data_IF_519373753804
#
_entry.id   IF_519373753804
#
_cell.length_a   1.000
_cell.length_b   1.000
_cell.length_c   1.000
_cell.angle_alpha   90.00
_cell.angle_beta   90.00
_cell.angle_gamma   90.00
#
_symmetry.space_group_name_H-M   'P 1'
#
loop_
_entity.id
_entity.type
_entity.pdbx_description
1 polymer ?
#
# COMPACT_ATOMS: atom_id res chain seq x y z
N UNK A 1 5.58 -0.65 17.55
CA UNK A 1 4.16 -1.26 18.10
C UNK A 1 3.60 -0.86 16.78
N UNK A 2 2.35 -2.10 16.63
CA UNK A 2 1.35 -2.41 15.81
C UNK A 2 0.09 -2.32 15.98
N UNK A 3 -0.66 -1.73 15.02
CA UNK A 3 -2.29 -1.29 15.10
C UNK A 3 -2.84 -1.49 14.01
N UNK A 4 -3.93 -2.16 14.43
CA UNK A 4 -5.40 -2.66 13.44
C UNK A 4 -6.47 -2.29 13.32
N UNK A 5 -7.07 -1.25 12.70
CA UNK A 5 -8.27 -1.20 12.37
C UNK A 5 -9.38 -1.70 11.91
N UNK A 6 -10.35 -1.65 13.01
CA UNK A 6 -11.65 -3.13 12.76
C UNK A 6 -12.68 -2.14 13.37
N UNK A 7 -13.83 -3.19 12.74
CA UNK A 7 -14.98 -3.66 12.95
C UNK A 7 -15.11 -5.00 14.28
N UNK A 8 -15.39 -3.94 15.33
CA UNK A 8 -16.01 -5.41 16.57
C UNK A 8 -17.05 -5.60 16.17
N UNK A 9 -17.53 -7.35 16.94
CA UNK A 9 -19.09 -8.11 17.00
C UNK A 9 -20.13 -6.91 17.24
N UNK A 10 -19.69 -5.53 17.80
CA UNK A 10 -21.02 -4.73 18.14
C UNK A 10 -20.86 -3.65 16.82
N UNK A 11 -20.50 -3.91 15.77
CA UNK A 11 -20.53 -3.03 14.48
C UNK A 11 -20.05 -1.95 14.58
N UNK A 12 -19.38 -1.34 15.89
CA UNK A 12 -18.33 -0.04 16.16
C UNK A 12 -16.91 -0.43 15.59
N UNK A 13 -16.37 0.79 14.97
CA UNK A 13 -14.97 0.51 14.32
C UNK A 13 -13.75 1.30 15.88
N UNK A 14 -13.01 0.75 15.50
CA UNK A 14 -11.97 0.08 16.88
C UNK A 14 -10.57 0.09 16.28
N UNK A 15 -9.59 0.90 16.53
CA UNK A 15 -8.10 0.49 16.65
C UNK A 15 -7.24 -0.07 18.04
N UNK A 16 -7.00 -1.30 17.52
CA UNK A 16 -6.61 -2.53 18.52
C UNK A 16 -4.86 -2.30 18.22
N UNK A 17 -4.27 -2.72 19.45
CA UNK A 17 -2.90 -3.47 19.35
C UNK A 17 -2.85 -4.74 18.80
N UNK A 18 -1.67 -4.88 18.08
CA UNK A 18 -1.73 -5.96 17.23
C UNK A 18 -0.33 -6.64 17.79
N UNK A 19 -0.07 -8.00 17.76
CA UNK A 19 1.04 -8.81 18.42
C UNK A 19 0.55 -10.13 17.78
N UNK A 20 1.47 -10.87 16.96
CA UNK A 20 1.62 -12.21 16.38
C UNK A 20 0.43 -12.82 16.12
N UNK A 21 -0.56 -12.61 15.35
CA UNK A 21 -2.02 -12.76 14.85
C UNK A 21 -3.10 -12.25 16.10
N UNK A 22 -2.91 -11.27 16.91
CA UNK A 22 -3.66 -11.10 17.84
C UNK A 22 -4.13 -10.21 17.74
N UNK A 23 -5.13 -9.31 18.04
CA UNK A 23 -5.78 -8.16 18.13
C UNK A 23 -6.19 -7.61 19.95
N UNK A 24 -5.74 -6.94 20.42
CA UNK A 24 -5.88 -6.52 21.61
C UNK A 24 -6.95 -4.95 21.53
N UNK A 25 -7.83 -5.22 22.07
CA UNK A 25 -8.47 -3.54 22.20
C UNK A 25 -9.03 -3.91 23.79
N UNK A 26 -8.59 -2.81 24.69
CA UNK A 26 -8.76 -3.07 26.34
C UNK A 26 -9.02 -4.42 26.99
N UNK A 27 -9.62 -4.97 27.25
CA UNK A 27 -9.77 -5.96 27.98
C UNK A 27 -10.22 -7.58 26.61
N UNK A 28 -10.61 -7.09 25.42
CA UNK A 28 -11.13 -8.04 24.63
C UNK A 28 -9.71 -8.52 23.94
N UNK A 29 -9.72 -9.68 23.10
CA UNK A 29 -8.65 -10.29 22.65
C UNK A 29 -9.82 -11.03 21.35
N UNK A 30 -8.44 -10.38 19.59
CA UNK A 30 -9.00 -11.09 18.73
C UNK A 30 -8.56 -11.88 17.45
N UNK A 31 -8.57 -12.87 17.15
CA UNK A 31 -7.76 -13.27 16.23
C UNK A 31 -7.96 -12.62 15.09
N UNK A 32 -6.57 -11.97 14.36
CA UNK A 32 -6.32 -10.90 12.77
C UNK A 32 -7.80 -11.73 11.85
N UNK A 33 -7.82 -13.58 11.88
CA UNK A 33 -8.25 -13.85 10.88
C UNK A 33 -9.38 -14.35 11.19
N UNK A 34 -9.84 -14.30 12.63
CA UNK A 34 -11.47 -14.98 12.96
C UNK A 34 -12.47 -14.02 11.92
N UNK A 35 -13.43 -15.03 11.81
CA UNK A 35 -15.09 -14.03 11.61
C UNK A 35 -15.45 -13.05 12.07
N UNK A 36 -15.33 -13.04 14.21
CA UNK A 36 -15.41 -12.36 14.91
C UNK A 36 -14.93 -10.37 14.79
N UNK A 37 -14.51 -10.74 13.71
CA UNK A 37 -13.61 -8.99 13.17
C UNK A 37 -13.60 -8.77 11.96
N UNK A 38 -14.43 -7.60 11.61
CA UNK A 38 -14.05 -7.41 9.96
C UNK A 38 -12.75 -6.39 10.08
N UNK A 39 -11.28 -6.96 9.21
CA UNK A 39 -10.43 -6.06 9.54
C UNK A 39 -10.49 -5.06 8.43
N UNK A 40 -10.50 -3.60 8.53
CA UNK A 40 -10.33 -2.73 8.01
C UNK A 40 -9.43 -1.83 7.25
N UNK A 41 -9.24 -1.64 6.15
CA UNK A 41 -7.75 -0.69 5.55
C UNK A 41 -7.60 0.13 7.08
N UNK A 42 -5.94 0.11 7.42
CA UNK A 42 -5.53 0.54 8.19
C UNK A 42 -5.57 2.40 8.79
N UNK A 43 -5.80 2.86 7.61
CA UNK A 43 -6.11 4.59 8.01
C UNK A 43 -7.59 4.82 6.86
N UNK A 44 -7.76 5.89 6.90
CA UNK A 44 -9.05 6.29 6.38
C UNK A 44 -8.46 7.37 5.32
N UNK A 45 -7.30 7.73 4.44
CA UNK A 45 -6.96 8.48 3.37
C UNK A 45 -7.61 9.18 2.70
N UNK A 46 -7.38 10.77 2.91
CA UNK A 46 -8.46 11.28 2.46
C UNK A 46 -7.86 10.95 0.25
N UNK A 47 -6.71 11.15 0.02
CA UNK A 47 -5.69 10.61 -0.86
C UNK A 47 -4.92 9.55 -0.46
N UNK A 48 -4.48 8.26 -1.51
CA UNK A 48 -3.44 7.97 -1.21
C UNK A 48 -2.16 8.68 -2.55
N UNK A 49 -1.22 8.81 -2.21
CA UNK A 49 -0.19 9.37 -3.32
C UNK A 49 0.70 8.58 -3.96
N UNK A 50 0.87 8.08 -5.30
CA UNK A 50 1.75 7.01 -5.32
C UNK A 50 2.62 7.61 -6.72
N UNK A 51 3.88 6.67 -6.18
CA UNK A 51 4.92 7.12 -6.72
C UNK A 51 5.31 6.30 -8.09
N UNK A 52 5.32 6.71 -9.06
CA UNK A 52 5.30 5.89 -10.29
C UNK A 52 7.00 5.51 -10.41
N UNK A 53 7.73 4.49 -10.78
CA UNK A 53 8.71 4.22 -11.14
C UNK A 53 9.97 4.45 -9.86
N UNK A 54 10.13 4.46 -8.74
CA UNK A 54 10.97 4.27 -7.55
C UNK A 54 11.57 3.42 -7.28
N UNK A 55 11.56 2.29 -8.28
CA UNK A 55 12.93 1.15 -8.29
C UNK A 55 13.48 1.51 -9.91
N UNK A 56 14.79 1.16 -9.47
CA UNK A 56 15.84 1.41 -11.22
C UNK A 56 15.77 0.08 -11.89
N UNK A 57 14.93 -1.16 -11.21
CA UNK A 57 15.09 -2.71 -11.77
C UNK A 57 14.14 -2.64 -12.41
N UNK A 58 12.54 -2.12 -11.35
CA UNK A 58 11.18 -1.81 -12.59
C UNK A 58 11.16 -0.74 -13.54
N UNK A 59 11.94 0.31 -13.72
CA UNK A 59 12.10 1.27 -14.40
C UNK A 59 12.76 0.55 -16.04
N UNK A 60 13.59 -0.52 -15.59
CA UNK A 60 13.88 -0.79 -16.60
C UNK A 60 13.23 -2.13 -17.20
N UNK A 61 12.49 -3.20 -16.66
CA UNK A 61 11.25 -3.90 -16.50
C UNK A 61 10.86 -3.10 -17.75
N UNK A 62 10.28 -2.08 -17.09
CA UNK A 62 9.05 -1.07 -18.79
C UNK A 62 9.68 -0.77 -19.15
N UNK A 63 11.44 -1.07 -20.01
CA UNK A 63 12.19 -0.16 -20.65
C UNK A 63 11.85 1.45 -20.92
N UNK A 64 11.46 1.70 -19.42
CA UNK A 64 11.51 3.05 -19.05
C UNK A 64 13.22 3.84 -18.86
N UNK A 65 13.32 5.21 -19.02
CA UNK A 65 14.40 5.89 -18.08
C UNK A 65 13.80 6.40 -16.39
N UNK A 66 14.62 6.16 -15.53
CA UNK A 66 14.42 6.49 -14.10
C UNK A 66 14.21 8.13 -14.39
N UNK A 67 13.24 8.09 -14.38
CA UNK A 67 12.81 9.81 -13.54
C UNK A 67 13.69 10.61 -12.81
N UNK A 68 13.85 11.91 -13.67
CA UNK A 68 14.43 13.18 -12.58
C UNK A 68 13.90 13.73 -11.64
N UNK A 69 12.50 13.35 -11.54
CA UNK A 69 11.73 13.32 -10.18
C UNK A 69 10.85 12.74 -9.79
N UNK A 70 10.34 12.48 -8.46
CA UNK A 70 9.36 11.62 -8.53
C UNK A 70 7.91 11.91 -9.30
N UNK A 71 7.50 10.56 -9.89
CA UNK A 71 6.77 10.91 -10.75
C UNK A 71 5.25 10.76 -10.07
N UNK A 72 4.39 11.43 -9.77
CA UNK A 72 3.20 11.75 -8.73
C UNK A 72 1.99 10.95 -9.76
N UNK A 73 0.87 10.17 -9.17
CA UNK A 73 -0.38 10.03 -8.84
C UNK A 73 -1.09 9.68 -8.04
N UNK A 74 -2.57 9.46 -8.20
CA UNK A 74 -3.73 9.17 -6.68
C UNK A 74 -4.31 8.40 -7.02
N UNK A 75 -4.58 7.70 -5.88
CA UNK A 75 -5.79 6.96 -5.75
C UNK A 75 -6.61 7.40 -5.02
N UNK A 76 -8.06 7.56 -5.10
CA UNK A 76 -9.38 8.32 -4.26
C UNK A 76 -9.47 7.48 -3.14
N UNK A 77 -10.48 7.51 -2.24
CA UNK A 77 -10.53 6.52 -1.17
C UNK A 77 -11.26 5.65 -1.68
N UNK A 78 -12.04 5.66 -2.81
CA UNK A 78 -13.03 4.41 -3.27
C UNK A 78 -11.81 3.07 -3.83
N UNK A 79 -10.46 3.85 -4.31
CA UNK A 79 -9.57 2.52 -4.51
C UNK A 79 -8.96 1.62 -3.03
N UNK A 80 -9.45 1.74 -2.37
CA UNK A 80 -9.04 1.14 -1.29
C UNK A 80 -10.02 -0.27 -0.55
N UNK A 81 -9.21 -1.77 -0.42
CA UNK A 81 -9.63 -2.59 -0.11
C UNK A 81 -8.91 -3.06 1.14
N UNK A 82 -9.42 -3.85 2.12
CA UNK A 82 -8.80 -4.67 2.96
C UNK A 82 -8.04 -5.65 3.35
N UNK A 83 -7.39 -5.96 4.21
CA UNK A 83 -6.89 -7.09 4.33
C UNK A 83 -8.15 -8.43 4.61
N UNK A 84 -7.64 -9.31 3.77
CA UNK A 84 -8.81 -10.39 3.36
C UNK A 84 -9.82 -10.17 2.40
N UNK A 85 -9.90 -9.02 1.88
CA UNK A 85 -11.17 -8.66 0.85
C UNK A 85 -10.79 -9.54 -0.46
N UNK A 86 -12.16 -9.50 -1.13
CA UNK A 86 -11.94 -10.30 -2.36
C UNK A 86 -12.34 -8.95 -3.71
N UNK A 87 -10.77 -8.71 -4.11
CA UNK A 87 -10.69 -7.42 -5.10
C UNK A 87 -11.54 -7.69 -6.63
N UNK A 88 -12.56 -6.87 -6.68
CA UNK A 88 -12.92 -7.44 -8.24
C UNK A 88 -12.50 -6.44 -9.37
N UNK A 89 -11.37 -6.49 -10.12
CA UNK A 89 -10.97 -6.32 -11.20
C UNK A 89 -12.13 -6.12 -12.18
N UNK A 90 -11.59 -4.77 -12.99
CA UNK A 90 -12.09 -4.79 -14.09
C UNK A 90 -12.46 -5.54 -15.21
N UNK A 91 -13.54 -6.01 -15.68
CA UNK A 91 -13.76 -7.03 -16.42
C UNK A 91 -13.50 -6.75 -18.22
N UNK A 92 -12.98 -7.77 -18.84
CA UNK A 92 -12.80 -7.81 -20.46
C UNK A 92 -11.18 -7.02 -20.66
N UNK A 93 -10.28 -6.99 -19.24
CA UNK A 93 -8.85 -6.53 -19.38
C UNK A 93 -8.10 -7.49 -19.53
N UNK A 94 -7.37 -7.33 -20.33
CA UNK A 94 -5.94 -8.54 -20.94
C UNK A 94 -4.95 -8.66 -19.78
N UNK A 95 -4.37 -7.20 -19.10
CA UNK A 95 -3.83 -7.11 -18.23
C UNK A 95 -3.82 -6.51 -16.98
N UNK A 96 -3.77 -6.97 -15.81
CA UNK A 96 -3.89 -6.22 -14.73
C UNK A 96 -2.75 -6.35 -13.85
N UNK A 97 -2.26 -5.99 -13.38
CA UNK A 97 -0.60 -6.56 -12.56
C UNK A 97 -0.76 -5.89 -11.01
N UNK A 98 -0.28 -7.26 -10.53
CA UNK A 98 0.47 -6.72 -8.68
C UNK A 98 1.46 -5.54 -8.54
N UNK A 99 1.34 -4.92 -7.34
CA UNK A 99 2.43 -4.40 -7.45
C UNK A 99 2.62 -4.14 -5.88
N UNK A 100 3.25 -4.59 -5.13
CA UNK A 100 4.38 -4.49 -3.82
C UNK A 100 4.72 -3.21 -3.21
N UNK A 101 4.06 -2.68 -2.47
CA UNK A 101 4.58 -1.50 -2.19
C UNK A 101 5.12 -1.45 -0.25
N UNK A 102 5.57 -0.63 0.06
CA UNK A 102 5.56 0.28 1.29
C UNK A 102 4.67 1.29 1.23
N UNK A 103 4.35 1.32 2.19
CA UNK A 103 2.85 2.44 2.73
C UNK A 103 3.55 3.08 3.80
N UNK A 104 3.79 4.47 3.53
CA UNK A 104 4.02 5.56 4.14
C UNK A 104 2.45 6.33 5.11
N UNK A 105 2.11 5.81 5.92
CA UNK A 105 1.03 6.77 7.22
C UNK A 105 1.08 7.74 7.45
N UNK A 106 0.91 9.35 7.16
CA UNK A 106 0.51 10.30 7.19
C UNK A 106 0.00 10.67 8.98
N UNK A 107 0.72 11.15 10.21
CA UNK A 107 0.15 11.08 11.44
C UNK A 107 -0.26 12.42 11.95
N UNK A 108 0.22 13.95 11.16
CA UNK A 108 -0.06 14.62 10.84
C UNK A 108 -0.27 15.70 9.90
N UNK A 109 -1.53 16.98 9.99
CA UNK A 109 -1.70 17.49 8.49
C UNK A 109 -0.14 18.26 8.75
N UNK A 110 0.48 18.11 7.50
CA UNK A 110 1.46 19.12 7.08
C UNK A 110 1.93 18.96 5.45
N UNK A 111 2.37 20.29 5.16
CA UNK A 111 2.79 21.13 3.87
C UNK A 111 4.21 22.18 3.85
N UNK A 112 4.56 21.36 3.03
CA UNK A 112 6.08 22.45 2.97
C UNK A 112 7.45 21.86 4.13
N UNK A 113 7.13 20.30 4.15
CA UNK A 113 8.06 19.83 5.13
C UNK A 113 9.32 19.60 4.43
N UNK A 114 11.05 19.92 5.10
CA UNK A 114 11.44 19.56 4.74
C UNK A 114 12.15 18.02 5.06
N UNK A 115 13.30 17.64 4.30
CA UNK A 115 13.43 16.09 4.71
C UNK A 115 14.32 16.18 5.67
N UNK A 116 14.64 16.76 6.35
CA UNK A 116 15.24 16.73 7.38
C UNK A 116 13.80 16.38 8.81
N UNK A 117 12.84 17.15 8.71
CA UNK A 117 11.74 17.18 9.55
C UNK A 117 10.49 16.25 9.24
N UNK A 118 10.62 15.58 7.69
CA UNK A 118 9.99 14.17 7.45
C UNK A 118 9.19 13.07 7.99
N UNK A 119 10.13 12.89 8.81
CA UNK A 119 10.12 11.53 9.81
C UNK A 119 9.21 12.04 10.42
N UNK A 120 9.24 12.88 11.66
CA UNK A 120 8.32 14.09 12.21
C UNK A 120 7.26 13.50 11.67
N UNK A 121 6.48 13.67 10.55
CA UNK A 121 5.56 13.55 10.36
C UNK A 121 4.60 12.17 9.72
N UNK A 122 4.89 11.36 10.09
CA UNK A 122 5.28 9.56 9.95
C UNK A 122 4.45 8.92 11.25
N UNK A 123 3.27 8.49 10.88
CA UNK A 123 2.51 7.74 11.99
C UNK A 123 3.17 6.36 11.95
N UNK A 124 3.41 5.80 11.13
CA UNK A 124 3.81 4.57 10.80
C UNK A 124 4.15 3.92 9.27
N UNK A 125 3.93 2.69 8.61
CA UNK A 125 4.32 2.25 7.51
C UNK A 125 3.08 0.73 7.71
N UNK A 126 2.41 0.49 6.41
CA UNK A 126 1.65 -0.30 6.21
C UNK A 126 2.35 -0.95 4.71
N UNK A 127 1.66 -2.38 4.52
CA UNK A 127 1.30 -2.88 3.23
C UNK A 127 0.66 -2.18 2.15
N UNK A 128 0.78 -2.07 0.85
CA UNK A 128 0.05 -1.93 -0.02
C UNK A 128 0.28 -2.24 -1.26
N UNK A 129 -0.65 -2.79 -2.30
CA UNK A 129 -0.85 -3.74 -3.69
C UNK A 129 -1.28 -1.97 -4.54
N UNK A 130 -0.86 -1.81 -5.45
CA UNK A 130 -0.94 -0.69 -6.16
C UNK A 130 -1.41 -1.16 -7.79
N UNK A 131 -2.61 -1.87 -7.26
CA UNK A 131 -3.14 -2.45 -8.63
C UNK A 131 -3.24 -2.02 -10.18
N UNK A 132 -2.81 -2.35 -11.20
CA UNK A 132 -1.97 -1.47 -12.15
C UNK A 132 -3.28 -2.15 -13.14
N UNK A 133 -4.54 -1.60 -14.22
CA UNK A 133 -4.59 -1.99 -15.21
C UNK A 133 -3.54 -1.42 -16.57
N UNK A 134 -3.04 -2.40 -17.01
CA UNK A 134 -1.99 -1.90 -17.89
C UNK A 134 -2.49 -1.44 -19.36
N UNK A 135 -3.59 -2.11 -19.50
CA UNK A 135 -4.31 -1.74 -20.74
C UNK A 135 -5.01 -0.10 -20.84
N UNK A 136 -5.48 0.76 -19.96
CA UNK A 136 -5.97 1.21 -19.63
C UNK A 136 -4.81 2.58 -19.54
N UNK A 137 -3.36 2.30 -18.51
CA UNK A 137 -2.48 2.81 -18.41
C UNK A 137 -1.47 3.32 -19.54
N UNK A 138 -1.54 2.75 -20.44
CA UNK A 138 -1.01 3.08 -21.67
C UNK A 138 -1.76 4.08 -22.62
N UNK A 139 -3.11 4.27 -22.43
CA UNK A 139 -3.99 4.98 -23.35
C UNK A 139 -4.55 6.34 -22.37
N UNK A 140 -3.74 6.22 -21.17
CA UNK A 140 -4.15 7.34 -20.29
C UNK A 140 -3.43 8.36 -19.68
N UNK A 141 -3.72 9.64 -19.87
CA UNK A 141 -2.43 10.31 -19.44
C UNK A 141 -2.77 10.83 -18.00
N UNK A 142 -3.88 10.19 -17.29
CA UNK A 142 -4.13 10.46 -15.96
C UNK A 142 -4.19 9.16 -15.10
N UNK A 143 -4.32 8.05 -15.81
CA UNK A 143 -4.11 7.00 -15.46
C UNK A 143 -5.78 6.87 -14.42
N UNK A 144 -6.74 7.45 -14.21
CA UNK A 144 -8.38 7.05 -13.46
C UNK A 144 -8.56 5.78 -13.88
N UNK A 145 -8.90 5.15 -15.18
CA UNK A 145 -9.19 3.79 -15.13
C UNK A 145 -7.50 3.03 -15.13
N UNK A 146 -6.66 3.45 -15.11
CA UNK A 146 -5.36 2.69 -14.49
C UNK A 146 -5.43 2.09 -13.32
N UNK A 147 -5.22 3.06 -12.47
CA UNK A 147 -4.99 3.23 -11.32
C UNK A 147 -5.65 3.39 -10.36
N UNK A 148 -7.35 4.14 -10.36
CA UNK A 148 -8.22 4.65 -9.66
C UNK A 148 -9.34 3.39 -9.67
N UNK A 149 -9.60 2.35 -10.13
CA UNK A 149 -10.86 1.71 -9.95
C UNK A 149 -10.61 1.10 -8.52
N UNK A 150 -12.08 0.72 -8.24
CA UNK A 150 -12.30 0.56 -6.75
C UNK A 150 -11.57 -0.70 -6.26
N UNK A 151 -11.15 -0.45 -5.21
CA UNK A 151 -10.73 -1.59 -4.93
C UNK A 151 -9.08 -1.67 -5.25
N UNK A 152 -8.64 -0.16 -5.90
CA UNK A 152 -7.53 -1.01 -6.87
C UNK A 152 -5.77 -0.31 -5.75
N UNK A 153 -6.37 -0.16 -4.59
CA UNK A 153 -5.02 -0.32 -3.40
C UNK A 153 -5.79 -0.85 -2.18
N UNK A 154 -5.50 -2.17 -2.44
CA UNK A 154 -5.07 -3.01 -1.05
C UNK A 154 -4.15 -3.06 -0.15
N UNK A 155 -4.46 -2.24 0.88
CA UNK A 155 -3.88 -2.59 1.88
C UNK A 155 -4.20 -3.01 3.40
N UNK A 156 -2.74 -2.93 4.23
CA UNK A 156 -2.93 -3.23 5.38
C UNK A 156 -1.97 -4.67 6.03
N UNK A 157 -1.97 -5.81 6.79
CA UNK A 157 -3.08 -5.45 7.86
C UNK A 157 -3.25 -4.32 9.08
N UNK A 158 -2.02 -4.05 9.27
CA UNK A 158 -1.58 -3.21 10.28
C UNK A 158 -0.53 -1.98 9.95
N UNK A 159 -0.85 -0.63 10.43
CA UNK A 159 0.12 0.40 10.64
C UNK A 159 1.13 -0.37 12.04
N UNK A 160 2.56 -0.29 11.51
CA UNK A 160 3.90 -0.42 11.82
C UNK A 160 4.57 0.86 12.42
N UNK A 161 4.78 1.23 13.56
CA UNK A 161 5.36 2.80 14.26
C UNK A 161 6.92 2.05 13.17
N UNK A 162 7.70 3.51 13.05
CA UNK A 162 8.98 3.65 12.20
C UNK A 162 9.54 2.53 13.35
N UNK A 163 10.07 2.19 14.46
CA UNK A 163 10.91 1.83 14.79
C UNK A 163 10.51 0.19 14.68
N UNK A 164 9.26 -0.16 14.11
CA UNK A 164 9.27 -1.89 13.85
C UNK A 164 9.51 -2.09 12.45
N UNK A 165 9.70 -0.98 11.34
CA UNK A 165 10.37 -1.25 10.55
C UNK A 165 11.96 -0.85 9.79
N UNK A 166 12.26 -2.16 9.64
CA UNK A 166 14.21 -2.14 9.34
C UNK A 166 14.00 -1.17 7.65
N UNK A 167 15.49 0.03 7.99
CA UNK A 167 15.72 0.64 6.89
C UNK A 167 15.67 -0.31 5.46
N UNK A 168 16.15 -1.36 5.58
CA UNK A 168 16.49 -2.24 4.03
C UNK A 168 15.41 -3.36 4.42
N UNK A 169 14.12 -2.93 5.22
CA UNK A 169 13.20 -3.55 4.74
C UNK A 169 12.88 -4.77 3.68
N UNK A 170 12.77 -5.78 3.64
CA UNK A 170 12.13 -6.19 2.73
C UNK A 170 10.96 -6.26 1.94
N UNK A 171 10.52 -5.66 1.06
CA UNK A 171 8.96 -5.87 -0.04
C UNK A 171 8.89 -6.93 -0.64
N UNK A 172 8.30 -7.87 -0.57
CA UNK A 172 8.12 -8.90 -1.38
C UNK A 172 6.31 -9.00 -1.93
N UNK A 173 6.15 -9.86 -3.01
CA UNK A 173 4.86 -10.45 -3.49
C UNK A 173 4.81 -12.07 -3.66
N UNK A 174 3.90 -12.41 -3.18
CA UNK A 174 3.32 -14.03 -3.79
C UNK A 174 2.03 -14.33 -4.28
N UNK A 175 1.75 -14.76 -5.21
CA UNK A 175 0.83 -15.18 -6.21
C UNK A 175 0.33 -16.47 -5.92
N UNK A 176 -0.34 -16.94 -5.11
CA UNK A 176 -0.61 -18.33 -4.96
C UNK A 176 0.28 -19.38 -4.67
N UNK A 177 1.16 -18.48 -3.69
CA UNK A 177 2.28 -18.52 -2.35
C UNK A 177 3.51 -18.83 -3.67
N UNK A 178 3.77 -18.19 -4.70
CA UNK A 178 4.99 -18.24 -5.73
C UNK A 178 5.82 -17.10 -5.36
N UNK A 179 6.77 -16.96 -4.82
CA UNK A 179 7.29 -15.68 -5.21
C UNK A 179 7.42 -14.53 -6.72
N UNK A 180 6.82 -13.72 -6.04
CA UNK A 180 6.92 -12.97 -7.38
C UNK A 180 7.64 -11.65 -7.60
N UNK A 181 8.21 -11.24 -6.77
CA UNK A 181 8.58 -9.74 -6.56
C UNK A 181 9.60 -9.59 -4.94
N UNK A 182 10.96 -9.46 -5.24
CA UNK A 182 11.48 -9.25 -3.86
C UNK A 182 12.65 -8.22 -3.84
N UNK A 183 12.38 -7.24 -3.75
CA UNK A 183 12.85 -6.02 -3.46
C UNK A 183 13.08 -5.61 -2.05
N UNK A 184 13.71 -4.60 -1.56
CA UNK A 184 14.30 -4.20 -0.26
C UNK A 184 13.67 -2.58 -0.51
N UNK A 185 13.60 -1.76 0.28
CA UNK A 185 13.78 0.00 0.66
C UNK A 185 14.28 0.50 0.33
N UNK A 186 15.89 -0.19 0.93
CA UNK A 186 16.74 0.36 0.11
C UNK A 186 17.01 0.33 -1.05
N UNK A 187 16.24 -0.16 -2.18
CA UNK A 187 16.44 0.31 -3.57
C UNK A 187 15.63 1.49 -4.22
N UNK A 188 14.88 2.25 -3.29
CA UNK A 188 14.19 3.22 -3.81
C UNK A 188 15.08 4.16 -4.25
N UNK A 189 15.05 4.82 -5.25
CA UNK A 189 15.44 5.96 -6.10
C UNK A 189 15.53 7.18 -5.15
N UNK A 190 14.13 7.60 -4.96
CA UNK A 190 13.72 8.79 -4.23
C UNK A 190 13.44 8.42 -2.41
N UNK A 191 14.07 8.41 -1.55
CA UNK A 191 13.85 7.96 -0.06
C UNK A 191 12.98 8.60 0.48
N UNK A 192 12.01 7.88 1.81
CA UNK A 192 10.68 8.66 1.87
C UNK A 192 10.98 9.96 2.10
N UNK A 193 11.85 10.54 3.41
CA UNK A 193 12.26 12.09 3.49
C UNK A 193 11.89 12.76 2.07
N UNK A 194 12.87 12.25 0.61
CA UNK A 194 13.00 13.30 -0.42
C UNK A 194 11.43 12.99 -1.12
N UNK A 195 10.57 11.82 -0.88
CA UNK A 195 9.24 11.84 -1.19
C UNK A 195 8.17 12.82 -0.57
N UNK A 196 8.58 12.77 0.83
CA UNK A 196 7.32 13.53 1.56
C UNK A 196 7.71 15.20 1.46
N UNK A 197 8.98 15.57 1.20
CA UNK A 197 9.62 17.01 0.98
C UNK A 197 8.82 17.01 -0.43
N UNK A 198 9.31 16.41 -1.41
CA UNK A 198 8.46 16.79 -3.12
C UNK A 198 7.17 17.08 -2.78
N UNK A 199 6.21 15.96 -2.08
CA UNK A 199 5.09 16.23 -2.12
C UNK A 199 4.33 17.07 -1.76
N UNK A 200 4.43 17.69 -0.31
CA UNK A 200 4.25 18.62 0.55
C UNK A 200 4.59 19.89 -0.30
N UNK A 201 5.30 19.86 -1.37
CA UNK A 201 5.66 21.42 -2.07
C UNK A 201 4.42 21.47 -2.47
N UNK A 202 4.07 20.60 -3.06
CA UNK A 202 2.56 20.83 -4.04
C UNK A 202 1.06 20.42 -3.36
N UNK A 203 1.41 18.97 -2.26
CA UNK A 203 -0.14 19.12 -1.70
C UNK A 203 -0.34 19.22 -0.06
N UNK A 204 -1.09 19.53 0.36
CA UNK A 204 -1.00 19.07 2.06
C UNK A 204 -1.40 17.51 2.25
N UNK A 205 -0.98 17.60 3.21
CA UNK A 205 -1.25 15.79 3.43
C UNK A 205 -1.88 15.97 5.11
N UNK A 206 -2.87 15.04 4.79
CA UNK A 206 -4.05 14.70 6.12
C UNK A 206 -3.33 13.69 7.32
N UNK A 207 -3.91 13.76 8.37
CA UNK A 207 -3.75 12.63 9.19
C UNK A 207 -4.64 11.58 8.56
N UNK A 208 -3.69 10.24 7.99
CA UNK A 208 -4.48 8.83 7.57
C UNK A 208 -3.69 8.79 6.03
N UNK A 209 -3.61 9.92 5.15
CA UNK A 209 -2.99 9.98 3.89
C UNK A 209 -1.77 8.59 4.21
N UNK A 210 -2.47 8.27 2.51
CA UNK A 210 -1.20 7.02 2.53
C UNK A 210 -0.11 7.72 1.46
N UNK A 211 1.13 7.40 1.26
CA UNK A 211 2.78 7.52 0.67
C UNK A 211 2.45 5.80 0.06
N UNK A 212 2.08 5.30 -1.22
CA UNK A 212 2.68 4.27 -1.26
C UNK A 212 4.26 4.21 -2.79
N UNK A 213 5.26 3.95 -1.71
CA UNK A 213 6.48 4.59 -2.40
C UNK A 213 7.20 3.54 -3.38
N UNK A 214 6.47 3.05 -4.24
CA UNK A 214 6.74 1.93 -5.78
C UNK A 214 7.10 1.01 -5.20
N UNK A 215 7.05 0.46 -6.39
CA UNK A 215 7.13 -1.47 -6.33
C UNK A 215 8.58 -2.07 -6.65
N UNK A 216 9.16 -2.96 -6.17
CA UNK A 216 10.41 -3.67 -6.90
C UNK A 216 10.07 -4.01 -8.24
N UNK A 217 10.92 -4.41 -9.29
CA UNK A 217 10.49 -5.84 -10.13
C UNK A 217 9.90 -6.98 -10.57
N UNK A 218 9.23 -7.53 -11.07
CA UNK A 218 8.82 -8.71 -11.03
C UNK A 218 7.53 -8.55 -11.09
N UNK A 219 6.34 -7.81 -11.49
CA UNK A 219 5.39 -7.15 -11.77
C UNK A 219 4.84 -7.91 -12.75
N UNK A 220 3.47 -8.76 -11.93
CA UNK A 220 2.68 -9.75 -13.03
C UNK A 220 1.32 -9.50 -13.42
N UNK A 221 0.87 -10.35 -14.26
CA UNK A 221 -0.67 -10.55 -14.10
C UNK A 221 -1.32 -11.45 -13.63
N UNK A 222 -2.54 -11.17 -12.24
CA UNK A 222 -3.12 -11.80 -11.64
C UNK A 222 -5.05 -11.95 -12.78
N UNK A 223 -5.06 -13.67 -12.70
CA UNK A 223 -6.02 -14.20 -12.64
C UNK A 223 -7.19 -14.11 -11.84
N UNK A 224 -8.69 -14.51 -12.29
CA UNK A 224 -9.42 -14.52 -11.56
C UNK A 224 -9.44 -16.12 -10.29
N UNK A 225 -9.66 -15.88 -9.32
CA UNK A 225 -9.34 -16.71 -8.44
C UNK A 225 -7.76 -17.13 -7.45
N UNK A 226 -6.93 -15.89 -7.96
CA UNK A 226 -5.31 -16.18 -7.58
C UNK A 226 -5.81 -15.49 -5.94
N UNK A 227 -4.88 -15.65 -4.83
CA UNK A 227 -4.80 -14.73 -3.84
C UNK A 227 -3.22 -14.26 -4.26
N UNK A 228 -3.09 -13.05 -3.15
CA UNK A 228 -1.77 -12.74 -3.31
C UNK A 228 -1.76 -11.66 -2.01
N UNK A 229 -0.25 -12.12 -1.80
CA UNK A 229 0.16 -11.90 -0.91
C UNK A 229 1.54 -10.20 -0.64
N UNK A 230 0.96 -9.54 0.20
CA UNK A 230 2.10 -8.53 -0.36
C UNK A 230 2.76 -8.20 1.24
N UNK A 231 3.70 -8.55 1.55
CA UNK A 231 4.98 -8.64 2.80
C UNK A 231 6.04 -7.91 2.50
N UNK A 232 5.57 -6.54 3.52
CA UNK A 232 6.70 -5.93 3.85
C UNK A 232 7.80 -6.37 5.59
N UNK A 233 9.04 -6.09 5.14
CA UNK A 233 9.63 -6.72 6.41
C UNK A 233 9.23 -5.20 8.05
N UNK A 234 9.13 -5.85 9.16
CA UNK A 234 8.21 -5.19 10.46
C UNK A 234 6.98 -4.76 10.07
N UNK A 235 6.64 -4.53 8.89
CA UNK A 235 4.82 -4.91 9.11
C UNK A 235 4.08 -5.89 9.16
N UNK A 236 4.03 -7.10 8.26
CA UNK A 236 3.21 -7.88 8.19
C UNK A 236 3.17 -8.21 6.70
N UNK A 237 1.80 -9.06 6.73
CA UNK A 237 1.52 -10.04 5.25
C UNK A 237 0.11 -9.18 5.21
N UNK A 238 0.00 -8.38 3.97
CA UNK A 238 -1.66 -8.11 3.51
C UNK A 238 -1.97 -9.22 2.40
N UNK A 239 -3.19 -9.77 2.64
CA UNK A 239 -3.53 -10.97 1.38
C UNK A 239 -5.13 -10.29 0.94
N UNK A 240 -4.88 -10.76 -0.10
CA UNK A 240 -6.31 -10.32 -0.75
C UNK A 240 -6.72 -11.74 -1.95
N UNK A 241 -7.42 -11.67 -1.98
CA UNK A 241 -7.95 -12.67 -3.21
C UNK A 241 -8.59 -11.55 -3.85
N UNK A 242 -8.75 -12.31 -5.88
CA UNK A 242 -9.22 -11.74 -7.25
C UNK A 242 -10.19 -12.35 -7.65
N UNK A 243 -11.29 -11.66 -8.07
CA UNK A 243 -12.21 -12.03 -8.96
C UNK A 243 -12.49 -10.98 -10.52
N UNK A 244 -12.56 -11.60 -10.86
CA UNK A 244 -12.70 -11.61 -12.52
C UNK A 244 -14.57 -11.28 -12.86
N UNK A 245 -15.19 -10.44 -13.42
CA UNK A 245 -16.64 -10.69 -13.45
C UNK A 245 -16.95 -11.69 -14.93
#
# INVERSE_FOLDING_TARGET
MKYVRFRDPAGAVRRGEYENGTVQFGTESYDLESDEIDVLPPSEPSKVVCIGKNYADHAAELDSEVPDRPMLFLKPPNALAAHGDAVTLPAGKERIDHEAELGVVIGEQCRHVSEADAMDVVEGFTCVDDLSNRDDQRQEQNWIRGKAFDGAAPMGPVVATPDEVPADASVRTRVNGELKQDGSREQLIFSIPELIAEITTYLTLEPGDVIATGTPEGVGPLSDGDTVEIEVEGVGTLEHSVRIP
#
